data_IF_497582470882
#
_entry.id   IF_497582470882
#
_cell.length_a   1.000
_cell.length_b   1.000
_cell.length_c   1.000
_cell.angle_alpha   90.00
_cell.angle_beta   90.00
_cell.angle_gamma   90.00
#
_symmetry.space_group_name_H-M   'P 1'
#
loop_
_entity.id
_entity.type
_entity.pdbx_description
1 polymer ?
#
# COMPACT_ATOMS: atom_id res chain seq x y z
N UNK A 1 16.16 15.69 -16.05
CA UNK A 1 14.59 15.66 -16.42
C UNK A 1 15.42 13.57 -17.01
N UNK A 2 14.74 13.02 -16.80
CA UNK A 2 14.58 11.66 -16.98
C UNK A 2 13.74 11.17 -18.50
N UNK A 3 14.06 10.31 -19.44
CA UNK A 3 13.12 9.94 -19.94
C UNK A 3 13.47 8.25 -20.19
N UNK A 4 12.16 7.69 -19.86
CA UNK A 4 12.61 6.11 -19.99
C UNK A 4 10.84 5.44 -21.11
N UNK A 5 11.33 4.74 -21.72
CA UNK A 5 10.87 4.80 -22.96
C UNK A 5 10.22 3.23 -22.08
N UNK A 6 8.73 3.48 -22.25
CA UNK A 6 7.72 2.22 -22.06
C UNK A 6 7.19 2.06 -23.11
N UNK A 7 7.35 0.29 -23.26
CA UNK A 7 6.22 -0.46 -24.01
C UNK A 7 5.85 -2.01 -23.61
N UNK A 8 4.40 -1.96 -23.73
CA UNK A 8 4.01 -3.05 -23.11
C UNK A 8 4.32 -4.21 -24.62
N UNK A 9 4.94 -5.60 -24.21
CA UNK A 9 4.94 -6.55 -25.60
C UNK A 9 5.00 -7.67 -25.06
N UNK A 10 4.75 -8.75 -26.31
CA UNK A 10 4.89 -9.97 -26.31
C UNK A 10 6.32 -10.18 -25.93
N UNK A 11 6.43 -11.43 -25.16
CA UNK A 11 7.77 -12.21 -25.07
C UNK A 11 7.43 -13.65 -25.32
N UNK A 12 8.33 -14.52 -26.35
CA UNK A 12 8.45 -15.24 -26.73
C UNK A 12 9.70 -16.32 -26.02
N UNK A 13 9.41 -17.20 -24.95
CA UNK A 13 10.81 -18.55 -25.00
C UNK A 13 10.47 -18.98 -25.52
N UNK A 14 11.28 -19.49 -26.93
CA UNK A 14 11.33 -20.92 -27.30
C UNK A 14 11.22 -22.08 -26.42
N UNK A 15 11.91 -22.27 -25.33
CA UNK A 15 11.64 -23.70 -24.45
C UNK A 15 10.28 -23.83 -23.43
N UNK A 16 9.27 -22.57 -23.36
CA UNK A 16 8.48 -22.67 -22.92
C UNK A 16 6.92 -22.22 -23.42
N UNK A 17 6.65 -22.16 -25.28
CA UNK A 17 5.81 -22.45 -25.55
C UNK A 17 4.05 -20.91 -25.67
N UNK A 18 4.75 -20.59 -24.86
CA UNK A 18 3.64 -19.16 -24.46
C UNK A 18 4.16 -18.09 -24.34
N UNK A 19 3.34 -17.08 -25.37
CA UNK A 19 3.71 -15.78 -25.21
C UNK A 19 2.89 -14.93 -23.89
N UNK A 20 4.23 -14.39 -23.16
CA UNK A 20 3.82 -13.60 -21.95
C UNK A 20 4.01 -12.37 -22.18
N UNK A 21 2.77 -11.48 -22.13
CA UNK A 21 3.15 -10.01 -22.06
C UNK A 21 4.31 -9.28 -21.08
N UNK A 22 5.44 -9.02 -21.44
CA UNK A 22 6.11 -8.27 -20.64
C UNK A 22 6.37 -6.66 -21.21
N UNK A 23 6.70 -6.03 -19.99
CA UNK A 23 6.84 -4.22 -20.30
C UNK A 23 8.43 -3.83 -20.35
N UNK A 24 8.53 -3.49 -21.54
CA UNK A 24 10.06 -3.14 -21.34
C UNK A 24 9.90 -1.58 -21.60
N UNK A 25 11.58 -1.61 -20.71
CA UNK A 25 11.91 -0.17 -20.41
C UNK A 25 13.36 0.38 -20.27
N UNK A 26 13.19 1.11 -21.10
CA UNK A 26 14.87 1.34 -21.96
C UNK A 26 14.99 2.61 -21.40
N UNK A 27 16.18 2.36 -20.32
CA UNK A 27 16.68 3.41 -19.23
C UNK A 27 18.27 3.74 -19.31
N UNK A 28 18.28 4.67 -19.43
CA UNK A 28 19.93 5.30 -18.54
C UNK A 28 20.17 5.17 -17.40
N UNK A 29 20.80 4.11 -16.92
CA UNK A 29 21.45 3.77 -15.57
C UNK A 29 21.41 5.14 -14.57
N UNK A 30 22.46 6.04 -15.23
CA UNK A 30 23.19 6.96 -14.26
C UNK A 30 21.90 7.86 -14.15
N UNK A 31 21.19 8.21 -14.76
CA UNK A 31 19.88 9.35 -14.66
C UNK A 31 18.81 8.24 -14.12
N UNK A 32 18.36 6.47 -13.95
CA UNK A 32 17.30 6.28 -13.32
C UNK A 32 18.20 6.24 -12.05
N UNK A 33 18.55 6.11 -11.57
CA UNK A 33 18.75 6.03 -10.19
C UNK A 33 19.21 7.14 -9.42
N UNK A 34 18.83 8.39 -10.04
CA UNK A 34 18.43 9.66 -9.38
C UNK A 34 16.97 10.03 -9.02
N UNK A 35 16.29 8.98 -9.60
CA UNK A 35 14.70 8.87 -10.16
C UNK A 35 14.05 7.77 -9.38
N UNK A 36 15.19 6.67 -8.91
CA UNK A 36 14.42 5.33 -8.55
C UNK A 36 15.30 5.24 -8.23
N UNK A 37 14.52 3.78 -7.62
CA UNK A 37 15.53 2.98 -6.13
C UNK A 37 16.15 1.76 -6.70
N UNK A 38 16.12 1.56 -8.61
CA UNK A 38 16.76 0.64 -9.28
C UNK A 38 18.29 0.33 -8.88
N UNK A 39 19.01 1.31 -8.36
CA UNK A 39 20.22 0.88 -7.96
C UNK A 39 20.38 0.08 -6.54
N UNK A 40 19.16 0.10 -5.68
CA UNK A 40 19.10 -0.52 -4.14
C UNK A 40 18.44 -1.85 -4.93
N UNK A 41 17.77 -1.93 -5.68
CA UNK A 41 16.91 -2.85 -5.89
C UNK A 41 17.66 -4.28 -6.52
N UNK A 42 19.05 -3.52 -7.55
CA UNK A 42 20.08 -4.04 -8.07
C UNK A 42 20.90 -5.22 -6.35
N UNK A 43 21.12 -4.17 -5.89
CA UNK A 43 21.82 -4.60 -4.47
C UNK A 43 21.22 -5.55 -3.82
N UNK A 44 19.91 -5.93 -3.74
CA UNK A 44 19.08 -6.33 -2.98
C UNK A 44 19.12 -8.18 -2.86
N UNK A 45 19.49 -8.55 -1.72
CA UNK A 45 19.57 -10.07 -1.66
C UNK A 45 18.40 -10.83 -2.15
N UNK A 46 18.73 -12.10 -3.66
CA UNK A 46 17.63 -12.97 -4.18
C UNK A 46 16.95 -13.25 -3.47
N UNK A 47 16.31 -13.88 -2.71
CA UNK A 47 15.46 -15.13 -2.18
C UNK A 47 14.89 -15.92 -2.80
N UNK A 48 14.99 -16.27 -4.24
CA UNK A 48 14.24 -17.05 -4.94
C UNK A 48 15.73 -18.22 -5.72
N UNK A 49 16.78 -16.99 -6.02
CA UNK A 49 17.63 -17.40 -7.02
C UNK A 49 19.22 -16.58 -6.51
N UNK A 50 20.00 -18.19 -6.12
CA UNK A 50 21.22 -17.67 -5.69
C UNK A 50 22.02 -17.22 -7.11
N UNK A 51 22.96 -16.15 -6.75
CA UNK A 51 24.15 -15.87 -7.95
C UNK A 51 23.61 -15.19 -9.04
N UNK A 52 22.32 -14.60 -9.31
CA UNK A 52 21.42 -14.12 -10.58
C UNK A 52 21.80 -12.36 -10.45
N UNK A 53 23.09 -11.94 -9.58
CA UNK A 53 22.76 -10.21 -9.23
C UNK A 53 23.62 -9.79 -10.38
N UNK A 54 23.65 -8.49 -10.89
CA UNK A 54 24.31 -7.71 -11.67
C UNK A 54 25.86 -7.96 -11.20
N UNK A 55 26.58 -7.91 -12.41
CA UNK A 55 28.01 -7.87 -11.90
C UNK A 55 29.10 -6.40 -11.29
N UNK A 56 28.09 -5.23 -11.78
CA UNK A 56 28.33 -4.16 -10.77
C UNK A 56 27.15 -3.23 -11.29
N UNK A 57 26.40 -2.84 -10.31
CA UNK A 57 25.75 -2.30 -9.83
C UNK A 57 25.53 -0.88 -9.95
N UNK A 58 26.39 -0.46 -10.12
CA UNK A 58 26.82 0.75 -10.86
C UNK A 58 27.06 0.78 -12.60
N UNK A 59 27.15 0.42 -12.58
CA UNK A 59 27.26 -0.10 -14.72
C UNK A 59 26.43 -1.86 -14.85
N UNK A 60 25.29 -1.63 -14.56
CA UNK A 60 24.10 -2.89 -14.58
C UNK A 60 23.93 -3.55 -16.25
N UNK A 61 24.44 -2.67 -17.28
CA UNK A 61 24.59 -3.01 -18.35
C UNK A 61 25.93 -3.58 -19.06
N UNK A 62 26.82 -3.76 -18.06
CA UNK A 62 27.67 -3.76 -18.61
C UNK A 62 28.14 -4.99 -19.79
N UNK A 63 29.06 -5.46 -20.08
CA UNK A 63 29.45 -6.21 -21.09
C UNK A 63 29.67 -7.47 -20.47
N UNK A 64 29.07 -8.87 -21.40
CA UNK A 64 29.12 -9.95 -20.51
C UNK A 64 29.73 -11.10 -21.49
N UNK A 65 31.17 -11.74 -20.63
CA UNK A 65 31.97 -12.00 -21.10
C UNK A 65 31.67 -13.39 -22.12
N UNK A 66 31.80 -13.52 -23.25
CA UNK A 66 31.62 -15.16 -23.65
C UNK A 66 30.63 -15.54 -24.70
N UNK A 67 29.59 -13.89 -24.33
CA UNK A 67 28.37 -13.83 -25.55
C UNK A 67 28.64 -13.29 -26.67
N UNK A 68 29.79 -13.35 -27.69
CA UNK A 68 29.69 -12.73 -28.70
C UNK A 68 29.15 -13.85 -29.71
N UNK A 69 28.32 -14.13 -30.26
CA UNK A 69 28.09 -14.31 -31.67
C UNK A 69 28.06 -13.42 -32.90
N UNK A 70 28.37 -14.38 -33.66
CA UNK A 70 29.67 -13.50 -35.03
C UNK A 70 30.47 -12.17 -34.52
N UNK A 71 30.92 -12.25 -33.68
CA UNK A 71 31.90 -11.18 -33.12
C UNK A 71 31.13 -10.30 -32.98
N UNK A 72 29.99 -9.62 -32.29
CA UNK A 72 29.56 -8.71 -31.67
C UNK A 72 28.45 -8.97 -29.99
N UNK A 73 28.83 -8.45 -29.08
CA UNK A 73 28.74 -8.87 -27.86
C UNK A 73 26.86 -8.58 -27.95
N UNK A 74 26.48 -9.62 -27.58
CA UNK A 74 24.87 -9.62 -27.26
C UNK A 74 24.20 -8.69 -26.45
N UNK A 75 23.24 -8.01 -26.96
CA UNK A 75 23.09 -6.50 -25.67
C UNK A 75 22.45 -6.95 -24.31
N UNK A 76 22.44 -6.57 -23.31
CA UNK A 76 22.40 -6.94 -21.87
C UNK A 76 20.48 -6.37 -21.69
N UNK A 77 20.43 -7.33 -20.93
CA UNK A 77 18.96 -7.09 -20.29
C UNK A 77 18.78 -7.60 -18.69
N UNK A 78 18.27 -6.42 -17.83
CA UNK A 78 17.68 -6.64 -16.40
C UNK A 78 16.54 -7.33 -16.41
N UNK A 79 16.14 -8.22 -15.59
CA UNK A 79 14.98 -9.29 -15.34
C UNK A 79 14.80 -8.79 -14.01
N UNK A 80 13.60 -8.74 -13.85
CA UNK A 80 12.73 -9.03 -12.74
C UNK A 80 12.72 -10.04 -12.00
N UNK A 81 12.93 -10.46 -10.34
CA UNK A 81 13.26 -11.37 -10.06
C UNK A 81 12.14 -12.69 -10.04
N UNK A 82 11.16 -11.90 -10.00
CA UNK A 82 10.21 -12.91 -10.37
C UNK A 82 9.73 -13.37 -11.36
N UNK A 83 10.08 -13.39 -12.53
CA UNK A 83 9.86 -13.10 -13.87
C UNK A 83 11.03 -14.41 -14.15
N UNK A 84 12.48 -13.74 -13.46
CA UNK A 84 13.70 -14.79 -13.82
C UNK A 84 13.55 -16.45 -12.97
N UNK A 85 12.65 -16.06 -11.67
CA UNK A 85 12.38 -17.28 -11.33
C UNK A 85 11.43 -18.47 -12.19
N UNK A 86 9.95 -17.32 -12.69
CA UNK A 86 9.33 -18.72 -13.01
C UNK A 86 9.90 -18.81 -15.05
N UNK A 87 10.67 -18.50 -15.12
CA UNK A 87 11.50 -18.17 -16.80
C UNK A 87 12.49 -19.65 -16.30
N UNK A 88 12.81 -19.50 -15.34
CA UNK A 88 14.37 -20.08 -14.82
C UNK A 88 15.60 -19.54 -16.04
N UNK A 89 15.28 -17.64 -15.86
CA UNK A 89 16.54 -17.15 -16.11
C UNK A 89 17.78 -17.09 -15.50
N UNK A 90 18.96 -17.21 -15.30
CA UNK A 90 19.59 -16.80 -14.95
C UNK A 90 20.43 -15.61 -15.75
N UNK A 91 21.98 -15.29 -14.98
CA UNK A 91 23.05 -14.34 -15.65
C UNK A 91 23.51 -14.92 -16.42
N UNK A 92 23.57 -14.52 -17.55
CA UNK A 92 24.30 -15.36 -19.00
C UNK A 92 23.53 -15.73 -19.98
N UNK A 93 22.28 -16.36 -19.43
CA UNK A 93 21.05 -16.61 -20.39
C UNK A 93 20.89 -15.49 -21.25
N UNK A 94 20.85 -16.67 -22.81
CA UNK A 94 19.92 -15.68 -23.35
C UNK A 94 18.80 -15.71 -23.51
N UNK A 95 17.75 -14.79 -23.90
CA UNK A 95 16.38 -14.38 -23.89
C UNK A 95 15.81 -13.78 -25.72
N UNK A 96 15.00 -14.11 -26.32
CA UNK A 96 14.80 -13.81 -27.31
C UNK A 96 13.36 -13.07 -27.28
N UNK A 97 13.28 -11.87 -27.60
CA UNK A 97 12.33 -10.87 -27.26
C UNK A 97 11.50 -10.40 -28.40
N UNK A 98 10.15 -10.60 -28.57
CA UNK A 98 9.70 -10.60 -29.80
C UNK A 98 8.78 -8.81 -29.59
N UNK A 99 8.59 -7.34 -30.87
CA UNK A 99 8.03 -6.95 -30.66
C UNK A 99 6.92 -6.72 -32.33
N UNK A 100 6.00 -6.41 -31.88
CA UNK A 100 5.39 -5.58 -32.95
C UNK A 100 5.59 -4.13 -33.26
N UNK A 101 5.74 -3.48 -34.01
CA UNK A 101 6.39 -2.27 -34.05
C UNK A 101 5.18 -1.19 -35.14
N UNK A 102 4.59 -0.63 -34.64
CA UNK A 102 3.29 0.28 -35.03
C UNK A 102 3.97 1.22 -35.88
N UNK A 103 3.92 1.16 -36.97
CA UNK A 103 4.19 2.19 -38.46
C UNK A 103 4.07 3.70 -37.51
N UNK A 104 4.56 4.69 -37.67
CA UNK A 104 4.15 6.02 -37.11
C UNK A 104 3.29 6.84 -37.46
N UNK A 105 3.58 6.68 -39.01
CA UNK A 105 2.60 7.27 -39.92
C UNK A 105 1.06 7.05 -40.21
N UNK A 106 0.86 5.50 -40.17
CA UNK A 106 -0.12 4.58 -40.52
C UNK A 106 -0.84 3.94 -39.43
N UNK A 107 0.12 3.95 -38.19
CA UNK A 107 -0.72 3.20 -37.18
C UNK A 107 -0.63 1.63 -37.56
N UNK A 108 -0.29 1.03 -38.60
CA UNK A 108 -0.28 -0.26 -38.98
C UNK A 108 0.73 -1.16 -38.11
N UNK A 109 0.21 -2.28 -37.67
CA UNK A 109 1.38 -2.76 -36.99
C UNK A 109 2.51 -3.93 -38.31
N UNK A 110 3.87 -3.05 -38.15
CA UNK A 110 4.98 -3.72 -38.82
C UNK A 110 5.10 -5.20 -38.45
N UNK A 111 5.64 -5.81 -39.42
CA UNK A 111 6.71 -7.26 -38.79
C UNK A 111 6.86 -7.18 -37.62
N UNK A 112 6.83 -8.33 -37.05
CA UNK A 112 7.66 -8.66 -35.64
C UNK A 112 8.91 -8.44 -35.75
N UNK A 113 9.52 -8.32 -34.74
CA UNK A 113 11.19 -7.79 -34.95
C UNK A 113 11.72 -9.09 -33.78
N UNK A 114 12.42 -9.66 -33.96
CA UNK A 114 13.21 -10.41 -32.84
C UNK A 114 14.57 -10.13 -32.86
N UNK A 115 14.58 -9.88 -31.39
CA UNK A 115 16.17 -9.65 -30.98
C UNK A 115 16.57 -10.69 -30.03
N UNK A 116 18.07 -11.16 -29.69
CA UNK A 116 18.19 -11.93 -28.73
C UNK A 116 19.10 -10.72 -28.20
N UNK A 117 18.57 -11.16 -26.74
CA UNK A 117 19.24 -10.37 -25.52
C UNK A 117 20.27 -11.47 -24.36
N UNK A 118 21.14 -10.59 -23.78
CA UNK A 118 21.75 -11.81 -22.71
C UNK A 118 21.41 -11.08 -21.00
N UNK A 119 20.79 -12.18 -20.55
CA UNK A 119 20.41 -11.43 -18.98
C UNK A 119 21.99 -10.90 -18.02
N UNK A 120 21.49 -10.13 -18.10
CA UNK A 120 23.00 -9.47 -17.10
C UNK A 120 22.34 -9.60 -15.59
N UNK A 121 21.71 -9.51 -15.43
CA UNK A 121 21.15 -9.94 -13.41
C UNK A 121 19.75 -9.45 -13.74
N UNK A 122 19.00 -9.80 -12.06
CA UNK A 122 17.90 -9.42 -11.94
C UNK A 122 18.23 -8.41 -10.89
N UNK A 123 16.54 -7.97 -10.87
CA UNK A 123 16.61 -6.54 -9.69
C UNK A 123 15.16 -7.10 -8.86
N UNK A 124 14.86 -6.23 -8.19
CA UNK A 124 14.17 -6.85 -6.80
C UNK A 124 13.38 -5.35 -6.09
N UNK A 125 12.17 -4.95 -6.72
CA UNK A 125 11.59 -3.81 -6.54
C UNK A 125 10.81 -3.79 -5.27
N UNK A 126 10.52 -5.26 -4.57
CA UNK A 126 9.84 -5.23 -3.34
C UNK A 126 8.01 -5.31 -3.94
N UNK A 127 7.76 -5.28 -5.12
CA UNK A 127 6.65 -5.20 -5.66
C UNK A 127 6.47 -6.41 -6.83
N UNK A 128 5.94 -7.61 -7.01
CA UNK A 128 5.59 -8.69 -7.16
C UNK A 128 5.23 -8.54 -8.29
N UNK A 129 4.14 -7.91 -8.89
CA UNK A 129 3.56 -7.89 -10.30
C UNK A 129 4.39 -6.77 -11.04
N UNK A 130 5.70 -5.66 -10.73
CA UNK A 130 5.92 -4.97 -11.19
C UNK A 130 7.59 -6.34 -11.87
N UNK A 131 7.72 -6.67 -10.85
CA UNK A 131 8.96 -8.15 -10.85
C UNK A 131 8.51 -9.21 -11.90
N UNK A 132 7.12 -9.33 -12.55
CA UNK A 132 7.07 -10.34 -12.85
C UNK A 132 6.76 -9.51 -14.43
N UNK A 133 6.39 -8.76 -14.73
CA UNK A 133 6.51 -8.27 -15.64
C UNK A 133 7.06 -7.10 -16.70
N UNK A 134 8.39 -6.68 -15.66
CA UNK A 134 9.34 -5.61 -16.11
C UNK A 134 10.66 -5.97 -16.46
N UNK A 135 11.14 -5.51 -17.51
CA UNK A 135 12.53 -6.19 -18.29
C UNK A 135 13.15 -4.43 -18.45
N UNK A 136 14.38 -4.09 -17.80
CA UNK A 136 15.15 -3.12 -18.70
C UNK A 136 16.04 -3.39 -19.40
N UNK A 137 15.75 -2.16 -20.26
CA UNK A 137 16.69 -2.32 -21.29
C UNK A 137 18.00 -0.94 -21.72
N UNK A 138 19.42 -1.18 -21.87
CA UNK A 138 19.73 0.34 -22.59
C UNK A 138 18.94 1.00 -23.17
N UNK A 139 18.67 2.40 -22.88
CA UNK A 139 18.05 2.96 -23.87
C UNK A 139 18.25 3.34 -25.26
N UNK A 140 19.46 3.16 -25.58
CA UNK A 140 20.11 3.28 -27.32
C UNK A 140 19.81 1.57 -28.04
N UNK A 141 19.77 0.96 -26.93
CA UNK A 141 19.52 -0.20 -27.71
C UNK A 141 18.04 -0.57 -28.31
N UNK A 142 17.37 0.25 -26.70
CA UNK A 142 16.29 -0.06 -27.59
C UNK A 142 15.57 0.85 -28.36
N UNK A 143 16.36 2.03 -28.07
CA UNK A 143 15.79 2.97 -29.37
C UNK A 143 16.30 2.99 -30.57
N UNK A 144 17.27 1.98 -30.90
CA UNK A 144 18.04 1.25 -32.57
C UNK A 144 16.93 0.37 -32.58
N UNK A 145 16.41 -0.84 -31.66
CA UNK A 145 15.73 -2.12 -31.80
C UNK A 145 14.50 -1.69 -32.90
N UNK A 146 14.16 -0.20 -31.86
CA UNK A 146 12.58 0.00 -31.79
C UNK A 146 12.34 1.05 -33.62
N UNK A 147 13.29 1.77 -34.03
CA UNK A 147 13.70 2.65 -34.87
C UNK A 147 13.09 3.91 -34.52
N UNK A 148 12.61 4.32 -33.14
CA UNK A 148 12.40 5.08 -32.61
C UNK A 148 13.22 6.69 -32.84
N UNK A 149 14.54 6.44 -33.19
CA UNK A 149 15.41 7.47 -32.57
C UNK A 149 15.68 7.98 -30.89
N UNK A 150 15.78 9.39 -30.80
CA UNK A 150 16.14 9.85 -29.66
C UNK A 150 14.71 10.20 -29.09
N UNK A 151 13.65 9.50 -29.55
CA UNK A 151 12.17 9.68 -28.67
C UNK A 151 11.88 9.16 -27.60
N UNK A 152 11.08 9.57 -26.89
CA UNK A 152 11.25 9.04 -25.13
C UNK A 152 9.33 9.37 -25.17
N UNK A 153 9.08 8.21 -24.43
CA UNK A 153 7.34 7.92 -24.45
C UNK A 153 6.70 8.58 -22.85
N UNK A 154 7.69 8.67 -21.67
CA UNK A 154 7.69 9.13 -20.31
C UNK A 154 9.54 9.92 -19.68
N UNK A 155 8.87 10.63 -19.05
CA UNK A 155 9.86 11.54 -18.19
C UNK A 155 9.55 11.52 -16.91
N UNK A 156 9.73 10.87 -15.96
CA UNK A 156 9.95 10.86 -14.30
C UNK A 156 10.93 11.91 -14.10
N UNK A 157 9.90 12.79 -12.52
CA UNK A 157 10.77 13.63 -11.87
C UNK A 157 10.18 13.11 -10.25
N UNK A 158 11.71 12.87 -9.88
CA UNK A 158 11.70 12.58 -8.67
C UNK A 158 11.66 14.55 -7.48
N UNK A 159 10.41 14.55 -6.80
CA UNK A 159 10.57 15.71 -5.82
C UNK A 159 11.17 15.20 -4.81
N UNK A 160 12.07 16.28 -3.88
CA UNK A 160 12.99 16.06 -2.92
C UNK A 160 11.61 16.28 -1.19
N UNK A 161 11.18 17.15 -1.50
CA UNK A 161 10.00 16.95 -0.44
C UNK A 161 8.38 16.95 -1.07
N UNK A 162 7.97 15.52 -1.63
CA UNK A 162 7.02 15.22 -2.67
C UNK A 162 5.40 15.80 -1.49
N UNK A 163 5.39 15.61 -0.39
CA UNK A 163 4.33 15.84 0.48
C UNK A 163 3.88 17.61 0.55
N UNK A 164 5.05 18.38 0.52
CA UNK A 164 4.91 19.53 0.62
C UNK A 164 5.02 20.36 -0.85
N UNK A 165 5.76 19.79 -1.88
CA UNK A 165 5.90 20.75 -3.10
C UNK A 165 5.12 19.61 -4.21
N UNK A 166 4.29 18.90 -3.72
CA UNK A 166 3.62 18.12 -4.58
C UNK A 166 2.58 19.28 -5.51
N UNK A 167 2.14 20.27 -4.68
CA UNK A 167 1.36 21.47 -5.71
C UNK A 167 1.96 22.22 -6.66
N UNK A 168 2.89 23.16 -6.23
CA UNK A 168 3.71 23.88 -6.66
C UNK A 168 4.46 23.16 -7.61
N UNK A 169 4.99 21.88 -7.88
CA UNK A 169 5.56 21.32 -8.52
C UNK A 169 4.50 20.74 -10.23
N UNK A 170 3.24 20.25 -9.85
CA UNK A 170 2.43 20.26 -10.61
C UNK A 170 2.41 21.21 -11.42
N UNK A 171 1.49 22.22 -11.00
CA UNK A 171 1.33 23.58 -11.59
C UNK A 171 2.81 24.55 -12.28
N UNK A 172 3.92 24.31 -11.75
CA UNK A 172 5.10 24.46 -12.48
C UNK A 172 5.33 24.06 -13.57
N UNK A 173 5.69 22.99 -13.52
CA UNK A 173 5.86 21.95 -14.75
C UNK A 173 5.02 21.49 -15.70
N UNK A 174 3.68 21.97 -15.00
CA UNK A 174 2.53 22.09 -16.16
C UNK A 174 1.98 23.11 -17.05
N UNK A 175 2.54 24.52 -16.24
CA UNK A 175 2.36 25.68 -16.97
C UNK A 175 3.57 25.79 -18.15
N UNK A 176 4.90 24.96 -17.58
CA UNK A 176 6.53 25.60 -18.67
C UNK A 176 6.00 24.74 -19.43
N UNK A 177 5.43 23.09 -19.48
CA UNK A 177 5.76 22.17 -20.74
C UNK A 177 4.15 22.42 -21.69
N UNK A 178 3.21 23.44 -21.25
CA UNK A 178 2.23 23.92 -21.68
C UNK A 178 2.68 24.79 -22.52
N UNK A 179 3.74 25.75 -21.90
CA UNK A 179 4.12 26.77 -22.62
C UNK A 179 5.37 26.36 -24.08
N UNK A 180 5.92 25.38 -23.84
CA UNK A 180 6.73 25.07 -24.50
C UNK A 180 6.09 23.27 -25.61
N UNK A 181 4.77 23.67 -25.54
CA UNK A 181 3.96 23.08 -26.96
C UNK A 181 3.77 21.09 -26.22
N UNK A 182 4.30 20.86 -25.14
CA UNK A 182 4.33 18.67 -24.32
C UNK A 182 3.13 18.93 -24.31
N UNK A 183 2.30 19.89 -23.53
CA UNK A 183 1.10 19.71 -23.03
C UNK A 183 -0.11 20.10 -23.96
N UNK A 184 -0.78 19.40 -23.98
CA UNK A 184 -1.84 20.18 -24.96
C UNK A 184 -3.23 20.21 -24.04
N UNK A 185 -3.78 21.39 -24.36
CA UNK A 185 -5.43 21.36 -23.39
C UNK A 185 -6.38 20.18 -23.28
N UNK A 186 -6.48 19.81 -22.17
CA UNK A 186 -7.41 18.23 -21.50
C UNK A 186 -8.60 18.92 -23.15
N UNK A 187 -8.74 17.29 -23.69
CA UNK A 187 -9.62 17.46 -24.82
C UNK A 187 -9.00 17.63 -25.94
N UNK A 188 -7.94 18.23 -26.59
CA UNK A 188 -7.30 18.61 -27.80
C UNK A 188 -6.61 17.29 -28.05
N UNK A 189 -7.01 16.11 -28.04
CA UNK A 189 -5.76 15.10 -28.59
C UNK A 189 -4.87 14.77 -28.70
N UNK A 190 -4.02 15.80 -27.59
CA UNK A 190 -2.46 15.20 -27.15
C UNK A 190 -2.23 13.99 -26.58
N UNK A 191 -1.58 13.65 -26.68
CA UNK A 191 -0.81 12.30 -25.75
C UNK A 191 0.00 12.26 -24.90
N UNK A 192 0.20 13.56 -24.36
CA UNK A 192 1.32 13.94 -23.13
C UNK A 192 0.13 14.34 -22.28
N UNK A 193 0.39 13.64 -20.97
CA UNK A 193 -0.35 14.11 -19.64
C UNK A 193 1.07 14.06 -18.56
N UNK A 194 0.71 14.87 -17.20
CA UNK A 194 1.26 14.65 -16.36
C UNK A 194 0.70 14.43 -15.34
N UNK A 195 1.40 13.27 -14.67
CA UNK A 195 0.56 12.25 -13.54
C UNK A 195 1.20 11.84 -12.67
N UNK A 196 0.64 12.22 -11.53
CA UNK A 196 1.62 11.67 -10.51
C UNK A 196 1.19 10.16 -10.11
N UNK A 197 2.54 9.77 -9.19
CA UNK A 197 2.22 8.07 -8.67
C UNK A 197 1.04 7.92 -8.36
N UNK A 198 0.72 8.76 -7.29
CA UNK A 198 -1.06 8.81 -7.13
C UNK A 198 -1.90 8.54 -8.24
N UNK A 199 -1.97 9.02 -9.18
CA UNK A 199 -2.98 8.82 -10.90
C UNK A 199 -2.38 7.71 -10.97
N UNK A 200 -1.68 6.94 -10.99
CA UNK A 200 -1.34 5.70 -11.85
C UNK A 200 -1.55 4.37 -11.08
N UNK A 201 -1.71 4.59 -10.08
CA UNK A 201 -2.15 3.94 -8.33
C UNK A 201 -3.76 3.97 -8.21
N UNK A 202 -4.61 4.93 -8.83
CA UNK A 202 -5.52 5.20 -8.09
C UNK A 202 -6.25 4.33 -8.01
N UNK A 203 -6.85 3.51 -9.01
CA UNK A 203 -7.58 2.10 -8.80
C UNK A 203 -7.12 1.50 -7.48
N UNK A 204 -5.71 1.27 -7.15
CA UNK A 204 -5.68 0.70 -6.29
C UNK A 204 -5.80 1.46 -4.74
N UNK A 205 -5.30 2.40 -4.98
CA UNK A 205 -5.72 3.43 -3.54
C UNK A 205 -7.08 3.81 -3.37
N UNK A 206 -7.91 3.78 -4.16
CA UNK A 206 -9.53 3.80 -3.88
C UNK A 206 -10.20 2.39 -3.31
N UNK A 207 -9.46 1.08 -3.88
CA UNK A 207 -9.75 -0.03 -3.18
C UNK A 207 -9.22 0.25 -1.90
N UNK A 208 -7.87 0.71 -1.35
CA UNK A 208 -7.74 0.74 0.06
C UNK A 208 -8.58 1.73 0.60
N UNK A 209 -8.98 2.58 0.39
CA UNK A 209 -9.80 3.59 1.24
C UNK A 209 -10.90 2.85 1.04
N UNK A 210 -11.83 2.32 0.06
CA UNK A 210 -13.01 1.61 0.90
C UNK A 210 -12.65 0.35 1.50
N UNK A 211 -11.60 -0.36 1.35
CA UNK A 211 -11.21 -1.31 2.48
C UNK A 211 -11.60 -0.67 3.90
N UNK A 212 -10.25 0.54 3.76
CA UNK A 212 -10.57 1.28 5.24
C UNK A 212 -11.73 2.08 5.36
N UNK A 213 -12.39 2.21 4.87
CA UNK A 213 -14.06 2.61 5.10
C UNK A 213 -15.08 1.33 5.16
N UNK A 214 -14.60 0.25 5.17
CA UNK A 214 -15.67 -1.18 5.60
C UNK A 214 -14.98 -1.35 7.15
N UNK A 215 -13.64 -1.53 6.97
CA UNK A 215 -13.73 -1.91 8.34
C UNK A 215 -13.48 -0.96 9.66
N UNK A 216 -13.68 0.81 9.68
CA UNK A 216 -14.18 1.92 10.11
C UNK A 216 -15.99 1.58 10.37
N UNK A 217 -16.58 0.64 9.73
CA UNK A 217 -17.95 0.53 9.88
C UNK A 217 -18.00 -0.39 10.52
N UNK A 218 -17.52 -1.62 10.27
CA UNK A 218 -17.39 -2.62 11.41
C UNK A 218 -16.81 -2.75 12.97
N UNK A 219 -16.15 -1.50 12.58
CA UNK A 219 -15.33 -1.19 14.21
C UNK A 219 -16.40 -0.11 15.00
N UNK A 220 -17.16 0.67 14.32
CA UNK A 220 -18.72 1.00 14.72
C UNK A 220 -19.78 0.45 15.21
N UNK A 221 -20.13 -0.67 14.41
CA UNK A 221 -20.97 -1.77 14.74
C UNK A 221 -20.49 -2.41 15.81
N UNK A 222 -18.90 -3.14 16.13
CA UNK A 222 -18.41 -3.58 17.41
C UNK A 222 -18.49 -2.46 18.86
N UNK A 223 -18.55 -1.50 18.12
CA UNK A 223 -18.06 0.05 19.55
C UNK A 223 -19.83 -0.02 19.55
N UNK A 224 -20.89 -0.14 19.05
CA UNK A 224 -22.34 -0.13 19.43
C UNK A 224 -22.49 -0.90 19.90
N UNK A 225 -22.56 -2.28 19.74
CA UNK A 225 -22.61 -3.63 20.75
C UNK A 225 -22.04 -3.77 22.51
N UNK A 226 -20.31 -2.92 22.38
CA UNK A 226 -19.71 -2.21 23.75
C UNK A 226 -21.00 -1.57 24.24
N UNK A 227 -21.32 -0.56 23.67
CA UNK A 227 -22.11 1.10 23.97
C UNK A 227 -23.41 0.25 24.50
N UNK A 228 -24.07 -0.46 23.81
CA UNK A 228 -25.32 -1.57 24.39
C UNK A 228 -25.26 -2.43 25.32
N UNK A 229 -23.87 -2.61 25.40
CA UNK A 229 -23.73 -3.80 26.89
C UNK A 229 -23.53 -2.97 28.07
N UNK A 230 -22.65 -1.88 28.13
CA UNK A 230 -22.79 -1.29 29.13
C UNK A 230 -24.29 -0.05 29.74
N UNK A 231 -24.80 0.22 28.74
CA UNK A 231 -26.15 0.32 29.00
C UNK A 231 -27.12 -0.17 29.50
N UNK A 232 -27.13 -2.33 29.26
CA UNK A 232 -27.79 -2.98 29.80
C UNK A 232 -27.18 -3.24 31.00
N UNK A 233 -26.29 -3.50 31.33
CA UNK A 233 -25.50 -3.25 32.86
C UNK A 233 -26.00 -2.08 33.74
N UNK A 234 -25.70 -1.29 33.79
CA UNK A 234 -26.26 0.05 34.22
C UNK A 234 -27.56 0.26 34.11
N UNK A 235 -28.50 -0.20 33.17
CA UNK A 235 -29.91 -0.16 33.54
C UNK A 235 -30.40 -1.48 34.79
N UNK A 236 -29.51 -2.45 34.52
CA UNK A 236 -29.87 -3.67 35.75
C UNK A 236 -29.38 -3.17 36.98
N UNK A 237 -28.01 -2.27 37.22
CA UNK A 237 -27.61 -2.04 37.86
C UNK A 237 -28.24 -1.09 39.17
N UNK A 238 -29.27 0.08 38.01
CA UNK A 238 -30.30 1.16 38.09
C UNK A 238 -31.06 0.30 38.73
N UNK A 239 -31.71 -0.90 38.38
CA UNK A 239 -33.29 -1.65 39.08
C UNK A 239 -32.72 -2.28 40.11
N UNK A 240 -31.29 -2.83 40.55
CA UNK A 240 -31.15 -3.64 41.22
C UNK A 240 -30.72 -2.79 42.58
N UNK A 241 -30.27 -1.45 42.39
CA UNK A 241 -30.39 -0.55 43.45
C UNK A 241 -31.20 0.68 43.65
N UNK A 242 -32.67 0.38 43.10
CA UNK A 242 -33.53 0.84 43.00
C UNK A 242 -33.87 1.72 44.57
N UNK A 243 -34.18 0.70 45.53
CA UNK A 243 -34.62 0.74 46.83
C UNK A 243 -33.72 1.28 47.51
N UNK A 244 -32.31 1.47 47.30
CA UNK A 244 -31.21 2.00 47.77
C UNK A 244 -31.78 3.76 47.23
N UNK A 245 -31.27 3.56 46.10
CA UNK A 245 -32.04 5.08 45.08
C UNK A 245 -33.03 5.97 46.50
N UNK A 246 -34.20 4.83 45.96
CA UNK A 246 -35.45 5.36 46.90
C UNK A 246 -34.93 5.64 48.33
N UNK A 247 -34.78 5.22 48.65
CA UNK A 247 -34.40 6.04 50.34
C UNK A 247 -33.31 7.33 50.53
N UNK A 248 -32.28 7.34 49.62
CA UNK A 248 -31.13 8.26 49.36
C UNK A 248 -32.27 9.75 49.01
N UNK A 249 -32.91 9.53 48.05
CA UNK A 249 -33.61 10.41 47.95
C UNK A 249 -34.95 11.09 48.79
N UNK A 250 -35.55 10.21 49.59
CA UNK A 250 -36.28 10.43 50.85
C UNK A 250 -35.51 10.86 51.59
N UNK A 251 -34.17 10.85 51.72
CA UNK A 251 -33.10 11.26 52.68
C UNK A 251 -32.94 13.24 51.96
N UNK A 252 -32.90 13.35 51.26
CA UNK A 252 -33.02 14.63 50.70
C UNK A 252 -31.79 14.55 49.39
N UNK A 253 -31.60 13.59 49.14
CA UNK A 253 -30.43 13.49 47.59
C UNK A 253 -31.30 13.86 46.75
N UNK A 254 -30.29 14.86 45.82
CA UNK A 254 -31.48 15.93 45.08
C UNK A 254 -30.62 14.39 43.45
N UNK A 255 -31.98 14.95 42.46
CA UNK A 255 -31.98 14.02 41.51
C UNK A 255 -30.45 14.24 40.62
N UNK A 256 -29.68 15.43 40.67
CA UNK A 256 -28.37 15.82 40.16
C UNK A 256 -27.02 14.86 40.80
N UNK A 257 -27.44 14.81 42.18
CA UNK A 257 -26.77 13.53 42.96
C UNK A 257 -26.40 12.58 42.38
N UNK A 258 -27.85 11.97 42.29
CA UNK A 258 -28.26 10.32 41.90
C UNK A 258 -27.82 10.48 40.44
N UNK A 259 -28.15 11.11 39.71
CA UNK A 259 -27.30 11.66 37.94
C UNK A 259 -25.87 11.56 38.14
N UNK A 260 -25.18 12.27 39.07
CA UNK A 260 -24.20 12.37 38.53
C UNK A 260 -23.21 10.99 39.18
N UNK A 261 -23.89 10.25 40.04
CA UNK A 261 -23.11 9.48 40.95
C UNK A 261 -23.40 8.12 39.93
N UNK A 262 -24.34 7.86 39.23
CA UNK A 262 -24.09 6.76 38.03
C UNK A 262 -23.20 7.19 36.75
N UNK A 263 -23.35 8.77 36.30
CA UNK A 263 -22.26 9.22 35.01
C UNK A 263 -21.01 8.72 35.69
N UNK A 264 -20.53 9.00 37.00
CA UNK A 264 -19.64 8.53 37.91
C UNK A 264 -18.81 7.39 37.38
N UNK A 265 -20.04 6.55 37.82
CA UNK A 265 -19.46 4.80 37.46
C UNK A 265 -19.29 4.61 36.09
N UNK A 266 -19.93 5.33 34.80
CA UNK A 266 -20.14 5.31 33.56
C UNK A 266 -18.33 5.82 33.19
N UNK A 267 -17.87 7.00 33.79
CA UNK A 267 -16.74 8.18 33.66
C UNK A 267 -16.04 7.19 33.70
N UNK A 268 -15.75 5.93 35.05
CA UNK A 268 -14.70 5.18 35.55
C UNK A 268 -14.20 4.26 34.45
N UNK A 269 -15.67 3.09 34.18
CA UNK A 269 -16.07 1.98 33.24
C UNK A 269 -15.25 3.22 32.06
N UNK A 270 -15.71 4.01 31.80
CA UNK A 270 -15.27 4.67 29.75
C UNK A 270 -13.88 4.97 30.00
N UNK A 271 -13.01 5.53 31.32
CA UNK A 271 -11.39 5.31 31.51
C UNK A 271 -11.04 4.29 31.59
N UNK A 272 -10.97 3.61 32.13
CA UNK A 272 -10.23 2.15 32.87
C UNK A 272 -10.44 1.36 32.02
N UNK A 273 -11.32 1.28 30.88
CA UNK A 273 -12.18 0.30 29.47
C UNK A 273 -10.75 0.79 28.10
N UNK A 274 -11.09 2.29 28.32
CA UNK A 274 -10.15 3.15 26.96
C UNK A 274 -8.38 3.16 27.61
N UNK A 275 -8.36 3.14 28.01
CA UNK A 275 -6.54 3.55 28.82
C UNK A 275 -6.30 1.96 28.94
N UNK A 276 -6.69 0.62 29.26
CA UNK A 276 -6.43 -1.14 28.82
C UNK A 276 -6.42 -1.12 27.56
N UNK A 277 -7.54 -0.73 26.64
CA UNK A 277 -8.05 -0.85 25.24
C UNK A 277 -6.48 -0.16 24.51
N UNK A 278 -6.56 0.99 24.53
CA UNK A 278 -5.40 1.96 24.34
C UNK A 278 -3.69 1.02 24.43
N UNK A 279 -3.88 0.86 26.16
CA UNK A 279 -2.63 0.13 26.12
C UNK A 279 -2.01 -1.03 25.22
N UNK A 280 -3.49 -2.26 25.76
CA UNK A 280 -3.16 -3.38 24.82
C UNK A 280 -3.33 -3.49 23.50
N UNK A 281 -3.94 -2.22 22.70
CA UNK A 281 -4.13 -2.43 21.16
C UNK A 281 -2.82 -1.65 20.41
N UNK A 282 -2.19 -0.47 20.88
CA UNK A 282 -0.43 -0.13 21.13
C UNK A 282 0.37 -1.42 20.90
N UNK A 283 0.20 -1.85 22.54
CA UNK A 283 1.49 -3.06 22.56
C UNK A 283 0.96 -4.48 21.43
N UNK A 284 -0.12 -4.69 21.15
CA UNK A 284 -0.74 -5.37 19.80
C UNK A 284 -0.19 -5.35 18.49
N UNK A 285 -0.41 -3.92 18.21
CA UNK A 285 -0.12 -3.41 17.03
C UNK A 285 2.00 -3.02 16.73
N UNK A 286 2.97 -3.32 18.11
CA UNK A 286 4.03 -3.06 17.96
C UNK A 286 4.82 -4.67 17.77
N UNK A 287 4.08 -5.40 18.34
CA UNK A 287 4.61 -6.52 18.51
C UNK A 287 3.93 -7.87 17.90
N UNK A 288 3.10 -7.49 16.57
CA UNK A 288 2.18 -7.82 16.14
C UNK A 288 3.14 -8.65 15.30
N UNK A 289 4.52 -8.92 14.48
CA UNK A 289 5.38 -9.71 14.25
C UNK A 289 5.52 -10.86 14.73
N UNK A 290 5.84 -10.64 16.63
CA UNK A 290 5.66 -11.45 17.13
C UNK A 290 4.75 -12.43 17.52
N UNK A 291 3.69 -11.69 17.18
CA UNK A 291 2.43 -12.04 17.67
C UNK A 291 2.33 -13.41 16.25
N UNK A 292 2.23 -12.89 15.31
CA UNK A 292 2.16 -13.73 13.99
C UNK A 292 2.85 -14.78 14.18
N UNK A 293 4.06 -14.83 14.62
CA UNK A 293 5.13 -16.06 14.77
C UNK A 293 4.51 -17.16 15.94
N UNK A 294 4.05 -16.66 16.71
CA UNK A 294 3.84 -17.62 18.14
C UNK A 294 1.99 -18.18 17.68
N UNK A 295 1.58 -17.53 17.07
CA UNK A 295 -0.06 -18.13 16.75
C UNK A 295 0.47 -19.32 15.28
N UNK A 296 1.55 -18.41 14.55
CA UNK A 296 1.71 -19.32 13.25
C UNK A 296 2.64 -20.82 14.05
N UNK A 297 2.99 -21.12 14.86
CA UNK A 297 3.67 -22.22 15.81
C UNK A 297 2.83 -22.91 16.17
N UNK A 298 1.86 -22.44 16.54
CA UNK A 298 0.63 -22.89 17.94
C UNK A 298 -0.15 -23.38 16.74
N UNK A 299 -0.88 -23.27 15.60
CA UNK A 299 -1.71 -23.72 14.78
C UNK A 299 -0.93 -24.53 13.54
N UNK A 300 0.38 -23.92 13.42
CA UNK A 300 1.14 -25.54 12.69
C UNK A 300 1.10 -24.65 10.74
N UNK A 301 0.40 -23.56 10.52
CA UNK A 301 0.40 -23.21 9.28
C UNK A 301 0.67 -21.32 9.06
N UNK A 302 1.44 -20.93 8.25
CA UNK A 302 1.94 -19.61 8.15
C UNK A 302 0.64 -18.61 7.61
N UNK A 303 0.62 -17.77 8.27
CA UNK A 303 -0.86 -16.94 8.58
C UNK A 303 0.13 -15.75 7.77
N UNK A 304 0.85 -15.36 7.95
CA UNK A 304 1.50 -14.34 6.87
C UNK A 304 2.93 -15.29 6.06
N UNK A 305 2.60 -15.23 4.95
CA UNK A 305 3.33 -16.14 3.76
C UNK A 305 4.53 -15.15 2.96
N UNK A 306 5.59 -15.00 3.60
CA UNK A 306 6.35 -13.99 3.34
C UNK A 306 6.97 -14.08 2.00
N UNK A 307 7.05 -15.34 1.04
CA UNK A 307 7.02 -16.14 -0.31
C UNK A 307 6.03 -14.83 -1.21
N UNK A 308 5.07 -14.98 -0.67
CA UNK A 308 3.60 -13.79 -1.63
C UNK A 308 3.82 -12.78 -1.22
N UNK A 309 4.01 -12.21 0.44
CA UNK A 309 3.99 -10.90 0.07
C UNK A 309 5.41 -9.71 -0.10
N UNK A 310 6.54 -10.86 -0.35
CA UNK A 310 8.09 -10.13 -0.08
C UNK A 310 8.03 -9.44 1.03
N UNK A 311 7.71 -9.05 1.88
CA UNK A 311 7.95 -8.42 3.21
C UNK A 311 8.74 -9.19 4.19
N UNK A 312 10.21 -9.21 4.52
CA UNK A 312 10.51 -9.77 5.52
C UNK A 312 10.01 -9.56 7.10
N UNK A 313 8.93 -8.41 7.40
CA UNK A 313 8.08 -8.44 8.70
C UNK A 313 6.82 -7.60 8.26
N UNK A 314 5.49 -7.33 8.99
CA UNK A 314 4.49 -7.37 8.58
C UNK A 314 4.49 -5.63 8.76
N UNK A 315 4.12 -4.47 8.21
CA UNK A 315 4.82 -3.28 8.09
C UNK A 315 3.56 -2.68 9.10
N UNK A 316 3.97 -2.06 10.26
CA UNK A 316 2.93 -1.61 10.76
C UNK A 316 2.94 -0.04 11.17
N UNK A 317 2.19 0.69 10.83
CA UNK A 317 1.86 2.04 10.74
C UNK A 317 0.83 2.86 12.42
N UNK A 318 1.29 3.06 13.42
CA UNK A 318 0.49 4.14 14.47
C UNK A 318 0.34 5.15 14.14
N UNK A 319 -0.64 5.38 13.69
CA UNK A 319 -1.49 6.85 13.12
C UNK A 319 -2.11 7.51 14.33
N UNK A 320 -1.16 8.07 15.43
CA UNK A 320 -2.08 9.15 16.67
C UNK A 320 -2.90 9.73 16.50
N UNK A 321 -3.16 9.97 15.43
CA UNK A 321 -4.57 10.91 15.05
C UNK A 321 -6.06 9.74 15.23
N UNK A 322 -5.57 8.86 13.98
CA UNK A 322 -6.97 7.83 14.12
C UNK A 322 -6.57 7.06 15.74
N UNK A 323 -5.84 6.84 16.33
CA UNK A 323 -5.47 5.87 17.56
C UNK A 323 -6.71 7.12 18.69
N UNK A 324 -6.09 8.29 18.83
CA UNK A 324 -6.92 9.53 19.08
C UNK A 324 -8.11 9.56 19.11
N UNK A 325 -9.15 9.35 17.90
CA UNK A 325 -10.13 9.42 17.49
C UNK A 325 -10.90 8.39 17.81
N UNK A 326 -10.35 7.09 17.74
CA UNK A 326 -11.29 5.58 18.53
C UNK A 326 -11.02 5.71 19.85
N UNK A 327 -10.17 5.94 20.28
CA UNK A 327 -10.43 6.29 22.21
C UNK A 327 -11.68 7.18 22.75
N UNK A 328 -11.62 8.38 21.56
CA UNK A 328 -12.20 9.37 22.02
C UNK A 328 -13.80 8.85 21.85
N UNK A 329 -13.90 8.22 20.54
CA UNK A 329 -15.19 7.77 20.22
C UNK A 329 -15.56 6.85 20.97
N UNK A 330 -14.75 5.61 21.22
CA UNK A 330 -15.29 4.89 22.58
C UNK A 330 -15.50 5.57 23.93
N UNK A 331 -14.75 6.55 24.40
CA UNK A 331 -15.15 6.87 25.63
C UNK A 331 -16.48 7.67 25.51
N UNK A 332 -16.59 8.65 24.51
CA UNK A 332 -18.10 9.34 24.49
C UNK A 332 -19.15 8.54 24.12
N UNK A 333 -19.15 7.34 23.21
CA UNK A 333 -19.92 6.47 23.32
C UNK A 333 -20.66 5.43 24.51
N UNK A 334 -19.63 4.97 25.45
CA UNK A 334 -19.51 4.81 26.62
C UNK A 334 -20.43 5.60 27.31
N UNK A 335 -20.29 6.58 27.52
CA UNK A 335 -20.63 8.01 28.42
C UNK A 335 -22.17 8.21 27.92
N UNK A 336 -22.59 8.22 26.63
CA UNK A 336 -23.77 8.64 25.88
C UNK A 336 -24.68 7.31 26.58
N UNK A 337 -23.96 6.32 26.33
CA UNK A 337 -24.80 4.59 26.65
C UNK A 337 -25.01 5.15 28.24
N UNK A 338 -24.32 5.23 28.83
CA UNK A 338 -24.26 5.64 30.23
C UNK A 338 -24.92 6.64 30.50
N UNK A 339 -25.90 7.51 30.25
CA UNK A 339 -26.27 8.76 30.49
C UNK A 339 -28.01 8.17 30.74
N UNK A 340 -28.49 7.28 29.69
CA UNK A 340 -30.11 7.43 30.28
C UNK A 340 -30.42 6.87 30.74
N UNK A 341 -29.80 5.36 31.46
CA UNK A 341 -29.84 4.69 32.91
C UNK A 341 -29.48 5.81 34.18
N UNK A 342 -28.51 6.53 34.01
CA UNK A 342 -28.51 7.29 34.67
C UNK A 342 -29.36 8.46 34.78
N UNK A 343 -29.95 8.96 34.03
CA UNK A 343 -30.94 10.19 33.88
C UNK A 343 -32.83 9.05 34.26
N UNK A 344 -32.69 8.19 34.26
CA UNK A 344 -33.72 7.14 34.62
C UNK A 344 -33.90 6.88 35.78
N UNK A 345 -32.14 7.21 36.73
CA UNK A 345 -32.44 6.20 37.74
C UNK A 345 -32.39 8.02 38.50
N UNK A 346 -32.19 8.90 38.23
CA UNK A 346 -32.61 10.45 38.96
C UNK A 346 -34.04 11.33 38.77
N UNK A 347 -34.85 10.29 38.41
CA UNK A 347 -36.24 10.34 37.64
C UNK A 347 -37.16 9.19 38.82
N UNK A 348 -36.48 8.50 39.68
CA UNK A 348 -37.21 7.54 40.20
C UNK A 348 -37.64 8.01 41.51
N UNK A 349 -39.18 8.03 41.09
CA UNK A 349 -40.10 8.35 42.29
C UNK A 349 -39.99 7.74 43.82
N UNK A 350 -39.85 8.37 44.74
CA UNK A 350 -38.94 7.72 45.94
C UNK A 350 -40.08 7.17 46.90
N UNK A 351 -41.43 7.40 46.71
CA UNK A 351 -42.72 6.49 46.96
C UNK A 351 -42.64 4.82 46.14
N UNK A 352 -42.89 5.08 44.76
CA UNK A 352 -42.38 3.88 44.08
C UNK A 352 -41.58 2.92 44.13
N UNK A 353 -40.21 3.87 44.52
CA UNK A 353 -39.30 3.00 45.03
C UNK A 353 -38.98 2.10 46.07
N UNK A 354 -40.29 2.30 47.05
CA UNK A 354 -39.67 1.67 48.51
C UNK A 354 -41.26 0.76 48.58
N UNK A 355 -42.20 1.36 47.66
CA UNK A 355 -43.59 0.40 47.30
C UNK A 355 -43.49 -1.05 46.36
N UNK A 356 -42.52 -0.93 45.73
CA UNK A 356 -41.79 -2.48 45.24
C UNK A 356 -41.51 -3.76 46.36
N UNK A 357 -41.92 -4.51 46.87
CA UNK A 357 -41.92 -5.63 47.23
C UNK A 357 -41.15 -6.61 46.07
#
# INVERSE_FOLDING_TARGET
>A
MLAAQRRERMVSDPNFGDLSLVKLVGIDPEREFTVSDLREDLLRESQLLLDNRVADADDPFGPIPGYEPDGRPLDPVLVGEQLASLWGLRRGRTLELVTAVLDAETGAPREPVSRTFVVAGTFRSMNNEFDLQTLYLPREVMADWMGSGRSFTDVTVRLHDYANQREAALEGLGTSLHAEGFLHARGAGGWSELRTWEDFQRSMLAAIENEKSLMGIMLSLVLLVAAFTVFAILSMLVQEKRRDIGILTALGATPGGVLGTFLMIGFWEATLGSLLGLGAGVWAAAEINAIEAALSSLFGFTIFNREVYLFDHIPTVIEPGAVALIVIGAFVATLLAAAFPAWRAARLDPVEALRHE
#
